data_IF_559789539233
#
_entry.id   IF_559789539233
#
_cell.length_a   1.000
_cell.length_b   1.000
_cell.length_c   1.000
_cell.angle_alpha   90.00
_cell.angle_beta   90.00
_cell.angle_gamma   90.00
#
_symmetry.space_group_name_H-M   'P 1'
#
loop_
_entity.id
_entity.type
_entity.pdbx_description
1 polymer ?
#
# COMPACT_ATOMS: atom_id res chain seq x y z
N UNK A 1 83.91 2.52 -58.62
CA UNK A 1 83.11 3.56 -59.38
C UNK A 1 83.86 4.36 -60.26
N UNK A 2 84.54 5.36 -59.52
CA UNK A 2 85.13 6.45 -60.53
C UNK A 2 86.07 5.99 -61.51
N UNK A 3 86.77 4.65 -61.44
CA UNK A 3 87.23 4.43 -62.04
C UNK A 3 86.84 3.65 -63.78
N UNK A 4 85.65 3.36 -63.32
CA UNK A 4 84.74 2.68 -64.37
C UNK A 4 83.94 3.63 -64.86
N UNK A 5 83.33 4.96 -64.51
CA UNK A 5 82.93 6.62 -65.18
C UNK A 5 83.62 6.62 -65.98
N UNK A 6 85.33 6.70 -65.74
CA UNK A 6 86.24 7.56 -66.33
C UNK A 6 87.00 6.44 -67.73
N UNK A 7 85.69 5.61 -68.01
CA UNK A 7 86.16 4.41 -69.04
C UNK A 7 85.23 4.37 -69.85
N UNK A 8 84.10 5.02 -69.33
CA UNK A 8 83.12 5.22 -69.99
C UNK A 8 82.40 6.44 -71.02
N UNK A 9 83.53 7.58 -70.32
CA UNK A 9 83.15 8.92 -71.19
C UNK A 9 84.40 8.87 -72.22
N UNK A 10 85.10 8.25 -72.46
CA UNK A 10 86.30 7.99 -73.29
C UNK A 10 85.90 6.96 -74.40
N UNK A 11 84.48 7.62 -75.40
CA UNK A 11 84.30 6.62 -76.75
C UNK A 11 85.57 6.38 -77.87
N UNK A 12 85.65 5.06 -77.84
CA UNK A 12 86.82 4.42 -78.39
C UNK A 12 86.89 2.81 -78.30
N UNK A 13 86.42 1.81 -78.33
CA UNK A 13 85.94 0.60 -79.00
C UNK A 13 86.36 -0.23 -77.32
N UNK A 14 85.21 -0.30 -76.39
CA UNK A 14 85.79 -1.58 -75.26
C UNK A 14 85.87 -2.66 -75.32
N UNK A 15 86.50 -3.24 -75.65
CA UNK A 15 86.81 -4.67 -76.17
C UNK A 15 85.55 -5.56 -75.57
N UNK A 16 85.52 -6.63 -76.72
CA UNK A 16 84.19 -7.42 -76.17
C UNK A 16 84.18 -8.72 -75.16
N UNK A 17 85.60 -8.47 -74.47
CA UNK A 17 85.76 -9.21 -73.03
C UNK A 17 85.69 -7.84 -71.63
N UNK A 18 86.01 -6.81 -71.98
CA UNK A 18 85.90 -5.69 -71.14
C UNK A 18 84.31 -5.63 -70.83
N UNK A 19 83.33 -5.46 -72.63
CA UNK A 19 81.43 -5.45 -72.03
C UNK A 19 81.51 -6.57 -71.40
N UNK A 20 81.51 -7.89 -71.67
CA UNK A 20 81.18 -8.70 -71.07
C UNK A 20 81.88 -8.77 -69.61
N UNK A 21 82.83 -8.46 -69.32
CA UNK A 21 82.77 -7.94 -67.63
C UNK A 21 82.07 -6.76 -66.82
N UNK A 22 82.03 -5.93 -67.78
CA UNK A 22 80.57 -5.28 -66.81
C UNK A 22 79.66 -5.37 -66.88
N UNK A 23 79.73 -6.26 -68.04
CA UNK A 23 77.77 -7.03 -67.86
C UNK A 23 77.64 -8.37 -66.85
N UNK A 24 78.76 -8.91 -66.33
CA UNK A 24 79.03 -10.09 -65.62
C UNK A 24 78.86 -9.33 -64.16
N UNK A 25 79.76 -8.17 -63.94
CA UNK A 25 79.59 -7.37 -62.57
C UNK A 25 78.43 -6.24 -62.76
N UNK A 26 77.71 -5.80 -63.83
CA UNK A 26 75.92 -5.14 -63.82
C UNK A 26 75.12 -6.32 -63.17
N UNK A 27 74.93 -7.91 -63.14
CA UNK A 27 74.13 -9.00 -63.12
C UNK A 27 74.08 -9.67 -61.95
N UNK A 28 76.05 -8.98 -61.30
CA UNK A 28 76.06 -9.82 -59.80
C UNK A 28 75.30 -8.70 -58.85
N UNK A 29 75.27 -7.12 -59.45
CA UNK A 29 74.86 -6.07 -58.47
C UNK A 29 73.90 -6.42 -58.43
N UNK A 30 73.25 -6.56 -59.67
CA UNK A 30 71.56 -6.84 -59.41
C UNK A 30 70.92 -8.05 -58.58
N UNK A 31 71.55 -8.80 -58.44
CA UNK A 31 71.39 -10.20 -58.24
C UNK A 31 71.61 -9.72 -56.54
N UNK A 32 72.49 -9.40 -56.33
CA UNK A 32 72.97 -8.85 -54.63
C UNK A 32 72.15 -7.78 -54.46
N UNK A 33 71.72 -7.02 -55.02
CA UNK A 33 70.06 -5.71 -54.84
C UNK A 33 69.15 -7.06 -54.87
N UNK A 34 68.53 -7.79 -55.31
CA UNK A 34 67.54 -8.85 -55.68
C UNK A 34 67.41 -9.31 -53.92
N UNK A 35 68.75 -9.96 -53.76
CA UNK A 35 69.02 -10.76 -52.17
C UNK A 35 68.79 -9.84 -51.28
N UNK A 36 69.40 -8.49 -51.12
CA UNK A 36 68.69 -6.87 -50.06
C UNK A 36 67.35 -7.32 -50.43
N UNK A 37 66.59 -6.88 -51.21
CA UNK A 37 65.06 -6.59 -51.40
C UNK A 37 64.55 -7.85 -51.25
N UNK A 38 64.89 -8.97 -50.93
CA UNK A 38 63.88 -10.24 -50.11
C UNK A 38 64.31 -10.22 -48.88
N UNK A 39 65.31 -10.08 -48.11
CA UNK A 39 66.00 -10.15 -47.13
C UNK A 39 65.28 -9.12 -46.12
N UNK A 40 64.66 -7.82 -46.93
CA UNK A 40 63.83 -6.55 -46.38
C UNK A 40 62.87 -7.13 -46.52
N UNK A 41 62.26 -7.64 -47.71
CA UNK A 41 60.58 -7.87 -47.34
C UNK A 41 60.46 -9.12 -46.30
N UNK A 42 61.55 -10.04 -46.15
CA UNK A 42 61.45 -11.16 -45.59
C UNK A 42 61.25 -10.66 -43.57
N UNK A 43 62.23 -9.74 -43.40
CA UNK A 43 62.27 -9.00 -42.50
C UNK A 43 60.82 -8.29 -41.77
N UNK A 44 60.31 -7.41 -43.24
CA UNK A 44 59.53 -6.69 -42.75
C UNK A 44 58.12 -7.45 -42.53
N UNK A 45 57.94 -8.66 -43.40
CA UNK A 45 56.58 -9.91 -43.39
C UNK A 45 56.78 -10.06 -41.86
N UNK A 46 58.18 -10.71 -41.49
CA UNK A 46 58.14 -11.07 -39.87
C UNK A 46 58.07 -10.13 -39.00
N UNK A 47 58.63 -8.81 -39.00
CA UNK A 47 57.83 -7.60 -37.92
C UNK A 47 56.37 -7.42 -37.80
N UNK A 48 55.32 -7.52 -39.13
CA UNK A 48 54.17 -7.11 -39.75
C UNK A 48 53.42 -8.47 -38.47
N UNK A 49 54.33 -9.64 -38.74
CA UNK A 49 53.82 -11.03 -38.02
C UNK A 49 53.52 -10.73 -36.90
N UNK A 50 54.97 -10.18 -35.85
CA UNK A 50 54.93 -10.09 -34.63
C UNK A 50 53.98 -9.18 -34.27
N UNK A 51 54.01 -7.83 -34.70
CA UNK A 51 53.13 -6.75 -34.55
C UNK A 51 51.67 -7.26 -34.59
N UNK A 52 51.22 -8.20 -35.48
CA UNK A 52 49.41 -8.83 -35.37
C UNK A 52 49.31 -9.64 -34.17
N UNK A 53 50.50 -10.58 -34.10
CA UNK A 53 50.37 -11.34 -32.63
C UNK A 53 50.49 -10.23 -31.66
N UNK A 54 51.10 -9.23 -31.08
CA UNK A 54 51.31 -8.21 -30.37
C UNK A 54 49.42 -7.74 -30.00
N UNK A 55 49.07 -7.49 -31.38
CA UNK A 55 48.04 -6.71 -31.28
C UNK A 55 47.02 -7.95 -31.15
N UNK A 56 47.10 -8.94 -31.61
CA UNK A 56 45.88 -10.17 -30.95
C UNK A 56 45.97 -9.55 -29.28
N UNK A 57 47.04 -10.30 -28.97
CA UNK A 57 47.09 -10.40 -27.53
C UNK A 57 46.89 -8.89 -26.78
N UNK A 58 47.21 -7.94 -27.40
CA UNK A 58 46.53 -6.57 -26.60
C UNK A 58 44.91 -6.68 -26.51
N UNK A 59 44.16 -7.32 -27.88
CA UNK A 59 42.54 -7.33 -27.44
C UNK A 59 42.20 -8.28 -26.67
N UNK A 60 43.02 -9.35 -26.62
CA UNK A 60 42.48 -10.98 -25.78
C UNK A 60 42.35 -10.26 -24.27
N UNK A 61 43.64 -9.32 -24.19
CA UNK A 61 43.59 -8.27 -22.31
C UNK A 61 42.38 -7.45 -22.55
N UNK A 62 42.01 -6.73 -23.26
CA UNK A 62 40.92 -5.65 -23.38
C UNK A 62 39.91 -6.18 -23.33
N UNK A 63 39.58 -7.03 -23.69
CA UNK A 63 38.53 -7.95 -23.47
C UNK A 63 38.45 -8.58 -22.35
N UNK A 64 39.27 -9.67 -21.76
CA UNK A 64 39.55 -9.61 -20.42
C UNK A 64 39.23 -8.28 -19.42
N UNK A 65 39.77 -7.40 -19.71
CA UNK A 65 39.44 -6.06 -18.57
C UNK A 65 38.17 -5.62 -18.72
N UNK A 66 37.58 -5.85 -20.37
CA UNK A 66 35.80 -4.78 -19.96
C UNK A 66 35.40 -6.25 -19.57
N UNK A 67 35.53 -7.62 -19.58
CA UNK A 67 34.55 -8.47 -18.75
C UNK A 67 34.50 -8.48 -17.13
N UNK A 68 35.95 -8.31 -16.90
CA UNK A 68 35.98 -8.25 -15.52
C UNK A 68 35.25 -6.62 -15.19
N UNK A 69 35.82 -5.73 -15.54
CA UNK A 69 34.43 -4.84 -15.17
C UNK A 69 33.41 -4.50 -15.45
N UNK A 70 32.50 -5.15 -16.11
CA UNK A 70 31.33 -5.79 -15.68
C UNK A 70 31.00 -6.84 -15.12
N UNK A 71 31.71 -7.61 -14.79
CA UNK A 71 31.60 -8.56 -13.87
C UNK A 71 31.39 -7.57 -12.42
N UNK A 72 32.29 -7.04 -12.17
CA UNK A 72 32.53 -5.85 -10.98
C UNK A 72 31.45 -4.96 -10.97
N UNK A 73 31.23 -4.42 -11.71
CA UNK A 73 29.84 -3.31 -11.84
C UNK A 73 28.03 -4.27 -11.49
N UNK A 74 28.10 -5.79 -12.34
CA UNK A 74 27.16 -6.64 -11.65
C UNK A 74 27.69 -6.76 -10.39
N UNK A 75 28.60 -7.10 -9.34
CA UNK A 75 29.08 -7.87 -8.15
C UNK A 75 28.00 -6.32 -7.38
N UNK A 76 28.69 -5.12 -7.66
CA UNK A 76 28.83 -3.71 -7.38
C UNK A 76 26.65 -3.47 -6.79
N UNK A 77 26.21 -3.49 -7.95
CA UNK A 77 24.87 -2.81 -7.98
C UNK A 77 24.19 -4.56 -8.12
N UNK A 78 24.44 -5.57 -7.21
CA UNK A 78 23.49 -6.58 -6.66
C UNK A 78 22.90 -6.01 -5.36
N UNK A 79 21.81 -5.50 -6.21
CA UNK A 79 20.54 -5.46 -5.00
C UNK A 79 20.23 -6.59 -3.88
N UNK A 80 20.33 -6.09 -3.02
CA UNK A 80 20.10 -7.82 -1.55
C UNK A 80 18.63 -6.97 -1.32
N UNK A 81 17.95 -8.49 -1.26
CA UNK A 81 16.54 -8.25 -0.67
C UNK A 81 16.47 -7.17 0.94
N UNK A 82 17.23 -6.66 1.37
CA UNK A 82 17.52 -6.44 2.88
C UNK A 82 17.69 -4.70 2.37
N UNK A 83 18.08 -4.47 1.03
CA UNK A 83 17.85 -3.07 0.87
C UNK A 83 16.71 -2.77 0.43
N UNK A 84 16.06 -3.15 0.09
CA UNK A 84 14.46 -2.72 0.47
C UNK A 84 13.56 -2.69 1.58
N UNK A 85 14.43 -3.40 2.28
CA UNK A 85 13.43 -3.38 3.71
C UNK A 85 13.08 -2.32 4.55
N UNK A 86 12.52 -1.63 5.03
CA UNK A 86 12.63 -0.33 5.59
C UNK A 86 12.79 -0.64 6.91
N UNK A 87 14.26 -0.13 7.62
CA UNK A 87 14.23 -0.23 8.78
C UNK A 87 14.09 0.67 9.79
N UNK A 88 14.29 1.41 10.90
CA UNK A 88 13.92 1.73 12.07
C UNK A 88 15.00 2.97 12.20
N UNK A 89 14.75 4.14 12.56
CA UNK A 89 16.14 4.34 11.77
C UNK A 89 17.21 4.32 13.16
N UNK A 90 18.42 4.85 12.92
CA UNK A 90 19.60 4.22 13.59
C UNK A 90 19.11 5.06 15.57
N UNK A 91 18.84 6.11 15.04
CA UNK A 91 18.28 6.98 16.67
C UNK A 91 17.27 6.47 17.25
N UNK A 92 16.53 5.49 16.75
CA UNK A 92 14.99 4.87 17.38
C UNK A 92 15.33 3.53 17.90
N UNK A 93 16.03 2.91 17.54
CA UNK A 93 17.12 1.36 17.34
C UNK A 93 18.04 1.59 18.25
N UNK A 94 19.14 2.56 18.86
CA UNK A 94 19.66 2.97 19.58
C UNK A 94 18.97 3.07 21.51
N UNK A 95 17.99 3.91 21.15
CA UNK A 95 16.86 4.10 22.15
C UNK A 95 16.14 2.78 22.69
N UNK A 96 15.91 2.17 21.74
CA UNK A 96 14.68 0.66 22.07
C UNK A 96 15.92 -0.47 21.83
N UNK A 97 17.11 -0.26 21.72
CA UNK A 97 17.44 -1.61 22.35
C UNK A 97 18.62 -1.13 23.19
N UNK A 98 18.46 -1.48 24.06
CA UNK A 98 19.81 -0.52 25.45
C UNK A 98 20.98 -1.64 25.16
N UNK A 99 21.71 -1.74 23.89
CA UNK A 99 22.29 -2.13 23.25
C UNK A 99 23.66 -1.50 22.76
N UNK A 100 25.43 -1.60 23.53
CA UNK A 100 26.68 -0.89 23.85
C UNK A 100 26.34 -0.93 22.02
N UNK A 101 27.41 -0.17 21.42
CA UNK A 101 27.56 0.21 19.95
C UNK A 101 28.46 -0.35 19.80
N UNK A 102 28.30 -1.67 19.08
CA UNK A 102 28.78 -2.47 18.45
C UNK A 102 30.14 -1.32 17.29
N UNK A 103 31.37 -1.45 17.37
CA UNK A 103 32.20 -0.77 16.49
C UNK A 103 32.37 -1.59 15.16
N UNK A 104 32.00 -2.46 14.66
CA UNK A 104 31.37 -3.01 12.93
C UNK A 104 30.33 -3.06 12.41
N UNK A 105 30.37 -2.03 11.54
CA UNK A 105 29.31 -1.81 10.85
C UNK A 105 27.98 -2.97 10.33
N UNK A 106 29.02 -4.10 9.90
CA UNK A 106 28.41 -5.54 9.28
C UNK A 106 27.27 -5.91 10.58
N UNK A 107 28.34 -5.70 11.93
CA UNK A 107 27.22 -6.81 12.72
C UNK A 107 26.19 -5.50 13.28
N UNK A 108 26.68 -4.13 13.37
CA UNK A 108 25.61 -3.79 13.79
C UNK A 108 24.01 -3.63 12.68
N UNK A 109 24.49 -3.83 11.54
CA UNK A 109 23.31 -3.92 10.59
C UNK A 109 22.53 -5.41 10.80
N UNK A 110 23.19 -6.41 11.23
CA UNK A 110 22.46 -7.66 11.19
C UNK A 110 22.12 -7.86 12.96
N UNK A 111 22.28 -7.45 13.79
CA UNK A 111 21.75 -6.76 15.02
C UNK A 111 20.57 -5.55 14.62
N UNK A 112 20.60 -4.85 14.33
CA UNK A 112 19.48 -4.45 13.80
C UNK A 112 18.43 -5.02 13.18
N UNK A 113 18.94 -6.02 11.78
CA UNK A 113 18.01 -6.58 11.56
C UNK A 113 16.97 -7.82 12.34
N UNK A 114 18.32 -8.35 13.26
CA UNK A 114 17.54 -9.23 14.27
C UNK A 114 16.66 -8.48 15.01
N UNK A 115 16.76 -7.81 15.70
CA UNK A 115 15.73 -6.70 16.12
C UNK A 115 14.47 -6.31 14.96
N UNK A 116 14.13 -5.50 14.62
CA UNK A 116 13.16 -5.08 13.15
C UNK A 116 12.04 -6.91 13.40
N UNK A 117 12.89 -8.06 13.56
CA UNK A 117 12.52 -9.00 13.09
C UNK A 117 11.66 -9.73 13.95
N UNK A 118 12.52 -9.84 15.71
CA UNK A 118 11.65 -9.74 16.60
C UNK A 118 10.61 -8.89 16.91
N UNK A 119 10.60 -7.72 16.42
CA UNK A 119 9.90 -6.53 17.11
C UNK A 119 8.40 -7.07 16.18
N UNK A 120 8.69 -7.13 14.80
CA UNK A 120 7.68 -7.67 13.47
C UNK A 120 7.22 -8.68 13.94
N UNK A 121 7.24 -9.80 14.38
CA UNK A 121 7.11 -10.77 15.12
C UNK A 121 5.97 -10.58 16.37
N UNK A 122 6.56 -10.19 17.02
CA UNK A 122 5.75 -9.81 18.59
C UNK A 122 4.46 -8.19 18.35
N UNK A 123 4.53 -7.98 17.13
CA UNK A 123 3.44 -6.90 16.43
C UNK A 123 2.45 -7.80 15.59
N UNK A 124 2.83 -8.76 15.20
CA UNK A 124 2.26 -10.27 14.17
C UNK A 124 1.62 -10.46 15.09
N UNK A 125 2.03 -11.34 16.26
CA UNK A 125 0.88 -11.79 17.37
C UNK A 125 0.52 -11.13 18.03
N UNK A 126 0.70 -10.05 18.59
CA UNK A 126 -0.19 -9.04 19.36
C UNK A 126 -1.71 -8.60 18.33
N UNK A 127 -1.10 -8.38 17.06
CA UNK A 127 -2.00 -8.05 15.98
C UNK A 127 -3.25 -9.64 15.86
N UNK A 128 -2.81 -10.29 15.81
CA UNK A 128 -3.90 -11.72 15.52
C UNK A 128 -4.10 -11.67 16.76
N UNK A 129 -3.41 -11.69 18.02
CA UNK A 129 -5.06 -11.44 19.24
C UNK A 129 -5.90 -10.25 19.55
N UNK A 130 -5.50 -9.63 18.99
CA UNK A 130 -6.46 -8.43 18.60
C UNK A 130 -7.62 -8.71 17.80
N UNK A 131 -6.87 -9.41 16.92
CA UNK A 131 -8.29 -9.76 15.75
C UNK A 131 -9.05 -11.16 16.27
N UNK A 132 -8.67 -11.85 17.08
CA UNK A 132 -9.35 -13.11 17.93
C UNK A 132 -10.43 -12.39 18.46
N UNK A 133 -10.17 -11.42 19.35
CA UNK A 133 -10.47 -10.63 20.35
C UNK A 133 -11.66 -9.68 19.80
N UNK A 134 -11.28 -9.30 18.60
CA UNK A 134 -12.63 -8.26 17.63
C UNK A 134 -13.27 -9.29 17.40
N UNK A 135 -12.92 -10.80 16.84
CA UNK A 135 -14.11 -11.70 16.33
C UNK A 135 -15.04 -12.14 18.12
N UNK A 136 -14.62 -12.22 18.45
CA UNK A 136 -15.31 -12.87 19.41
C UNK A 136 -16.53 -11.80 19.92
N UNK A 137 -15.74 -10.58 20.22
CA UNK A 137 -16.78 -9.37 20.71
C UNK A 137 -17.78 -9.21 19.68
N UNK A 138 -17.36 -9.51 18.30
CA UNK A 138 -18.62 -9.61 17.45
C UNK A 138 -19.18 -10.32 16.74
N UNK A 139 -19.11 -11.72 17.43
CA UNK A 139 -19.62 -12.52 17.40
C UNK A 139 -20.71 -12.36 18.73
N UNK A 140 -20.62 -12.16 20.24
CA UNK A 140 -20.99 -11.87 21.26
C UNK A 140 -22.26 -10.18 20.96
N UNK A 141 -21.37 -9.25 20.51
CA UNK A 141 -23.00 -8.65 19.58
C UNK A 141 -23.70 -9.18 18.72
N UNK A 142 -23.45 -10.01 17.77
CA UNK A 142 -24.29 -10.29 16.99
C UNK A 142 -25.45 -11.39 17.79
N UNK A 143 -25.22 -11.81 19.08
CA UNK A 143 -25.78 -12.71 19.56
C UNK A 143 -26.93 -12.02 20.30
N UNK A 144 -26.64 -11.10 21.11
CA UNK A 144 -26.73 -10.02 22.01
C UNK A 144 -28.50 -9.13 20.89
N UNK A 145 -27.50 -8.67 19.64
CA UNK A 145 -28.57 -8.49 18.51
C UNK A 145 -29.27 -9.17 18.27
N UNK A 146 -29.04 -10.49 17.78
CA UNK A 146 -30.22 -11.11 17.55
C UNK A 146 -31.20 -11.75 18.38
N UNK A 147 -30.76 -11.60 19.66
CA UNK A 147 -31.91 -11.74 21.08
C UNK A 147 -32.45 -10.26 20.95
N UNK A 148 -32.07 -9.43 21.29
CA UNK A 148 -33.17 -8.46 20.98
C UNK A 148 -34.12 -8.37 20.06
N UNK A 149 -33.48 -8.68 18.70
CA UNK A 149 -34.72 -8.69 17.55
C UNK A 149 -35.44 -9.82 17.80
N UNK A 150 -35.04 -11.06 18.71
CA UNK A 150 -35.99 -11.63 18.74
C UNK A 150 -37.00 -11.23 20.31
N UNK A 151 -36.91 -10.71 20.96
CA UNK A 151 -37.70 -9.57 21.89
C UNK A 151 -38.45 -8.66 21.22
N UNK A 152 -37.94 -8.46 20.76
CA UNK A 152 -38.90 -7.10 19.51
C UNK A 152 -39.78 -7.49 18.85
N UNK A 153 -39.64 -8.59 18.13
CA UNK A 153 -40.87 -9.29 17.31
C UNK A 153 -41.82 -9.85 18.56
N UNK A 154 -41.18 -10.46 20.14
CA UNK A 154 -42.57 -10.98 20.60
C UNK A 154 -43.17 -9.62 21.42
N UNK A 155 -42.80 -8.40 21.28
CA UNK A 155 -43.15 -7.06 21.78
C UNK A 155 -44.21 -6.66 20.67
N UNK A 156 -43.82 -6.77 19.67
CA UNK A 156 -44.56 -6.14 18.16
C UNK A 156 -45.99 -7.49 18.87
N UNK A 157 -45.59 -8.92 18.85
CA UNK A 157 -47.06 -9.73 18.60
C UNK A 157 -47.43 -9.21 20.30
N UNK A 158 -47.30 -8.87 21.18
CA UNK A 158 -47.37 -8.30 22.61
C UNK A 158 -48.43 -7.35 22.27
N UNK A 159 -48.02 -6.01 21.81
CA UNK A 159 -48.87 -5.00 20.99
C UNK A 159 -50.00 -5.42 20.16
N UNK A 160 -49.99 -6.01 19.34
CA UNK A 160 -50.75 -6.51 18.76
C UNK A 160 -52.05 -7.68 19.00
N UNK A 161 -51.51 -8.15 20.31
CA UNK A 161 -52.58 -8.69 21.25
C UNK A 161 -53.35 -7.83 22.05
N UNK A 162 -52.42 -7.06 22.61
CA UNK A 162 -52.86 -5.60 23.39
C UNK A 162 -54.39 -4.73 22.72
N UNK A 163 -53.53 -4.30 21.57
CA UNK A 163 -54.63 -3.43 20.63
C UNK A 163 -56.02 -4.67 20.58
N UNK A 164 -55.90 -5.63 19.80
CA UNK A 164 -56.79 -6.72 19.96
C UNK A 164 -58.12 -6.96 21.17
N UNK A 165 -57.11 -7.02 22.58
CA UNK A 165 -57.89 -6.65 23.16
C UNK A 165 -58.78 -5.58 23.49
N UNK A 166 -57.89 -4.64 23.22
CA UNK A 166 -58.04 -3.16 23.42
C UNK A 166 -59.48 -2.49 22.83
N UNK A 167 -59.48 -2.79 21.15
CA UNK A 167 -60.64 -3.06 20.71
C UNK A 167 -61.91 -3.83 20.88
N UNK A 168 -61.59 -5.04 21.93
CA UNK A 168 -62.55 -6.09 22.29
C UNK A 168 -63.46 -5.11 23.40
N UNK A 169 -62.41 -4.83 24.47
CA UNK A 169 -62.85 -3.83 25.39
C UNK A 169 -63.49 -2.37 25.65
N UNK A 170 -63.29 -1.79 24.18
CA UNK A 170 -64.30 -0.49 24.07
C UNK A 170 -65.27 -0.80 22.88
N UNK A 171 -65.18 -2.12 22.19
CA UNK A 171 -66.54 -2.47 21.68
C UNK A 171 -67.61 -3.30 22.83
N UNK A 172 -67.25 -3.44 24.42
CA UNK A 172 -67.83 -3.71 25.02
C UNK A 172 -68.47 -2.38 25.97
N UNK A 173 -67.35 -1.98 26.00
CA UNK A 173 -67.98 -0.72 26.81
C UNK A 173 -68.95 -0.07 26.42
N UNK A 174 -69.13 0.09 24.74
CA UNK A 174 -70.01 0.64 23.61
C UNK A 174 -71.32 0.11 23.74
N UNK A 175 -71.37 -1.75 23.98
CA UNK A 175 -72.26 -2.56 24.07
C UNK A 175 -73.12 -1.70 26.00
N UNK A 176 -71.86 -1.49 26.80
CA UNK A 176 -72.15 -0.92 28.00
C UNK A 176 -72.91 0.29 27.95
N UNK A 177 -72.55 0.69 27.59
CA UNK A 177 -73.38 2.27 27.55
C UNK A 177 -74.72 2.23 26.52
N UNK A 178 -74.62 1.43 25.24
CA UNK A 178 -76.07 1.41 24.62
C UNK A 178 -76.99 0.30 25.52
N UNK A 179 -76.70 -0.25 26.08
CA UNK A 179 -77.35 -1.26 27.15
C UNK A 179 -78.17 -0.20 28.55
N UNK A 180 -77.25 0.67 29.05
CA UNK A 180 -77.49 1.80 29.93
C UNK A 180 -78.55 1.83 29.34
N UNK A 181 -78.52 2.96 28.07
CA UNK A 181 -79.29 4.02 27.55
C UNK A 181 -80.40 3.28 27.48
N UNK A 182 -80.54 2.11 26.88
CA UNK A 182 -81.87 1.02 26.86
C UNK A 182 -82.74 0.58 27.81
N UNK A 183 -81.86 0.60 29.01
CA UNK A 183 -81.88 0.10 30.48
C UNK A 183 -82.90 1.78 30.75
N UNK A 184 -82.48 2.87 30.62
CA UNK A 184 -83.05 4.06 30.44
C UNK A 184 -84.50 4.68 29.75
N UNK A 185 -84.18 3.78 28.51
CA UNK A 185 -85.39 3.78 27.26
C UNK A 185 -86.56 2.64 27.63
N UNK A 186 -86.30 1.77 28.31
CA UNK A 186 -87.15 0.93 28.77
C UNK A 186 -87.72 0.78 30.26
N UNK A 187 -87.36 1.39 30.87
CA UNK A 187 -87.76 2.24 31.83
C UNK A 187 -88.79 3.45 31.51
N UNK A 188 -88.31 4.26 30.91
CA UNK A 188 -88.89 5.50 30.43
C UNK A 188 -90.23 4.63 29.53
N UNK A 189 -90.36 3.78 29.18
CA UNK A 189 -91.66 2.71 28.72
C UNK A 189 -92.27 1.85 29.33
N UNK A 190 -91.98 1.73 30.39
CA UNK A 190 -92.92 1.13 31.47
C UNK A 190 -93.31 1.83 32.32
N UNK A 191 -93.14 3.10 32.53
CA UNK A 191 -93.15 4.13 33.80
C UNK A 191 -94.88 4.87 32.92
N UNK A 192 -95.25 5.05 31.85
CA UNK A 192 -95.74 5.89 31.24
C UNK A 192 -97.52 5.65 31.94
N UNK A 193 -98.02 4.58 32.76
CA UNK A 193 -99.05 4.92 33.46
C UNK A 193 -99.29 4.65 34.38
N UNK A 194 -98.50 5.15 35.57
CA UNK A 194 -99.70 5.76 36.75
C UNK A 194 -98.95 7.03 37.60
N UNK A 195 -100.15 8.04 38.16
CA UNK A 195 -99.58 9.16 38.92
C UNK A 195 -99.57 10.34 38.82
N UNK A 196 -99.88 11.36 37.74
CA UNK A 196 -100.92 12.78 38.35
C UNK A 196 -100.79 12.59 39.82
N UNK A 197 -99.74 13.13 40.74
CA UNK A 197 -100.32 13.98 41.41
C UNK A 197 -99.41 14.35 43.21
N UNK A 198 -99.83 15.72 43.07
CA UNK A 198 -98.96 16.40 44.41
C UNK A 198 -97.97 16.82 44.35
N UNK A 199 -97.24 18.10 44.42
CA UNK A 199 -97.13 19.54 45.12
C UNK A 199 -96.46 19.75 46.52
N UNK A 200 -95.75 20.33 46.01
CA UNK A 200 -95.73 21.29 46.96
C UNK A 200 -94.20 21.10 48.13
N UNK A 201 -93.06 22.13 48.03
CA UNK A 201 -91.95 23.22 48.77
C UNK A 201 -90.72 22.13 49.54
N UNK A 202 -90.09 23.03 49.76
CA UNK A 202 -89.07 24.17 49.82
C UNK A 202 -87.78 24.49 49.09
N UNK A 203 -87.66 25.76 49.00
CA UNK A 203 -86.38 26.91 48.40
C UNK A 203 -85.16 26.52 49.15
N UNK A 204 -83.83 26.78 48.04
CA UNK A 204 -82.83 27.31 48.81
C UNK A 204 -82.24 27.53 46.99
N UNK A 205 -81.80 29.02 47.30
CA UNK A 205 -81.30 29.77 45.87
C UNK A 205 -79.73 29.85 46.17
N UNK A 206 -78.49 29.32 45.63
CA UNK A 206 -77.30 29.93 45.69
C UNK A 206 -77.24 29.94 44.04
N UNK A 207 -76.61 31.12 44.00
CA UNK A 207 -75.62 32.29 42.53
C UNK A 207 -75.17 31.36 41.45
N UNK A 208 -75.61 31.82 40.19
CA UNK A 208 -75.19 31.70 38.96
C UNK A 208 -73.69 32.73 39.15
N UNK A 209 -72.37 31.54 38.52
CA UNK A 209 -71.53 32.54 37.67
C UNK A 209 -70.80 31.74 37.05
N UNK A 210 -70.91 32.19 35.20
CA UNK A 210 -70.72 32.37 33.84
C UNK A 210 -68.75 31.85 34.39
N UNK A 211 -68.66 31.37 32.94
CA UNK A 211 -67.43 31.43 31.88
C UNK A 211 -66.39 30.45 32.04
N UNK A 212 -65.78 30.07 31.01
CA UNK A 212 -65.06 30.30 29.26
C UNK A 212 -63.45 29.07 30.21
N UNK A 213 -63.21 28.20 29.21
CA UNK A 213 -61.84 27.90 28.76
C UNK A 213 -60.63 29.12 28.82
N UNK A 214 -60.08 28.42 28.58
CA UNK A 214 -59.27 28.70 27.57
C UNK A 214 -57.88 27.38 26.68
N UNK A 215 -58.29 27.22 25.88
CA UNK A 215 -56.45 26.94 25.23
C UNK A 215 -55.76 28.17 25.26
N UNK A 216 -54.67 27.94 25.72
CA UNK A 216 -53.08 28.07 24.52
C UNK A 216 -51.90 27.95 24.82
N UNK A 217 -51.48 28.18 23.95
CA UNK A 217 -50.40 27.67 23.86
C UNK A 217 -49.00 28.86 24.03
N UNK A 218 -47.87 28.40 24.78
CA UNK A 218 -46.51 28.92 24.61
C UNK A 218 -44.91 28.93 25.17
N UNK A 219 -44.16 28.41 24.50
CA UNK A 219 -42.71 28.95 24.53
C UNK A 219 -42.03 29.32 25.17
N UNK A 220 -40.96 29.01 25.29
CA UNK A 220 -39.56 29.65 25.24
C UNK A 220 -38.28 29.38 26.58
N UNK A 221 -37.19 28.74 25.80
CA UNK A 221 -35.77 28.96 26.32
C UNK A 221 -35.80 28.69 27.28
N UNK A 222 -34.66 27.84 27.05
CA UNK A 222 -32.88 28.50 27.52
C UNK A 222 -32.26 27.01 27.89
N UNK A 223 -31.24 27.60 26.86
CA UNK A 223 -29.76 26.84 26.91
C UNK A 223 -29.14 25.33 27.70
N UNK A 224 -28.12 25.19 26.42
CA UNK A 224 -26.92 25.14 26.75
C UNK A 224 -26.29 24.42 27.89
N UNK A 225 -25.82 23.07 27.70
CA UNK A 225 -24.38 22.84 28.15
C UNK A 225 -23.60 21.40 27.31
N UNK A 226 -23.12 21.21 26.12
CA UNK A 226 -22.13 20.43 26.11
C UNK A 226 -21.37 20.49 27.06
N UNK A 227 -20.57 19.08 27.62
CA UNK A 227 -19.01 19.05 28.14
C UNK A 227 -18.58 17.90 26.92
N UNK A 228 -16.96 18.00 27.31
CA UNK A 228 -16.39 18.00 26.03
C UNK A 228 -15.73 16.62 25.93
N UNK A 229 -14.86 16.00 24.89
CA UNK A 229 -14.20 15.66 24.74
C UNK A 229 -13.00 15.29 25.77
N UNK A 230 -12.62 13.83 25.74
CA UNK A 230 -11.69 13.46 26.35
C UNK A 230 -10.62 12.71 25.06
N UNK A 231 -9.54 13.52 24.76
CA UNK A 231 -8.37 13.40 24.12
C UNK A 231 -7.51 12.38 25.15
N UNK A 232 -7.59 11.11 24.38
CA UNK A 232 -6.62 10.08 25.49
C UNK A 232 -4.93 10.40 24.14
N UNK A 233 -4.27 10.75 25.64
CA UNK A 233 -2.63 11.00 24.64
C UNK A 233 -1.48 9.75 24.24
N UNK A 234 -1.18 10.25 23.21
CA UNK A 234 -0.14 9.77 22.83
C UNK A 234 1.21 9.57 24.14
N UNK A 235 1.49 8.04 24.47
CA UNK A 235 2.90 7.74 24.31
C UNK A 235 2.59 6.22 24.40
#
# INVERSE_FOLDING_TARGET
>A
MEQLQQTLESEGTLSLAQKVALLSHLKALNRDSSSVIRQSKQAAAHQAQLSDSVHARVQNLLYERRHLEQEIERCRNFETSYDKVPLVSLEDYQQAADTEQETDEHALMLNRLKFELSTRQQLSERRKQLQDIRSLINSENNETKNSLEDLDSDLDKFVDFARGIQSKLNKLDKVWESKEDKMEEEEEENGAEDSKASKDADDIEIDDVVDKQPQDRDTNDSDHQTAPAEQMDTN
#
